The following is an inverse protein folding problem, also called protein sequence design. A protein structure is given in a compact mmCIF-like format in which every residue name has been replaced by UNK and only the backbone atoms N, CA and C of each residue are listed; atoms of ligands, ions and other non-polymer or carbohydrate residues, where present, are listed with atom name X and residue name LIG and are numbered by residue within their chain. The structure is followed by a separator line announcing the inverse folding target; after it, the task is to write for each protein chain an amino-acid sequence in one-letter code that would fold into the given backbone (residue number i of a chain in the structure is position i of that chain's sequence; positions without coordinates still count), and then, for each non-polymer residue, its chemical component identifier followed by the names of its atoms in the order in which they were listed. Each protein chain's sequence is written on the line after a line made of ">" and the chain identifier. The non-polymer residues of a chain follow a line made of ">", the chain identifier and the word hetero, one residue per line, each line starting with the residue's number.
data_IF_796862516190
#
_entry.id   IF_796862516190
#
_cell.length_a   1.000
_cell.length_b   1.000
_cell.length_c   1.000
_cell.angle_alpha   90.00
_cell.angle_beta   90.00
_cell.angle_gamma   90.00
#
_symmetry.space_group_name_H-M   'P 1'
#
loop_
_entity.id
_entity.type
_entity.pdbx_description
1 polymer ?
#
# COMPACT_ATOMS: atom_id res chain seq x y z
N UNK A 1 -0.54 -15.82 -15.62
CA UNK A 1 -1.81 -15.14 -14.76
C UNK A 1 -0.61 -14.80 -13.29
N UNK A 2 -0.07 -15.39 -13.01
CA UNK A 2 0.50 -14.73 -11.57
C UNK A 2 1.19 -12.85 -11.40
N UNK A 3 1.48 -12.69 -12.64
CA UNK A 3 1.93 -11.64 -12.51
C UNK A 3 0.79 -10.05 -12.65
N UNK A 4 -0.27 -10.52 -13.25
CA UNK A 4 -1.73 -10.02 -13.08
C UNK A 4 -2.14 -10.05 -12.00
N UNK A 5 -1.96 -10.70 -11.22
CA UNK A 5 -3.17 -10.71 -9.58
C UNK A 5 -1.86 -9.89 -8.72
N UNK A 6 -0.05 -10.03 -8.91
CA UNK A 6 0.84 -9.00 -8.38
C UNK A 6 0.10 -7.72 -8.73
N UNK A 7 0.26 -7.72 -9.77
CA UNK A 7 -0.40 -5.75 -10.30
C UNK A 7 -1.66 -5.50 -9.75
N UNK A 8 -2.56 -6.38 -9.63
CA UNK A 8 -4.16 -6.22 -9.04
C UNK A 8 -3.86 -5.93 -7.41
N UNK A 9 -2.89 -6.78 -6.58
CA UNK A 9 -2.93 -6.18 -5.43
C UNK A 9 -1.96 -5.27 -5.11
N UNK A 10 -1.05 -4.87 -5.94
CA UNK A 10 -0.23 -3.97 -5.67
C UNK A 10 -1.46 -2.54 -6.04
N UNK A 11 -2.14 -2.35 -7.07
CA UNK A 11 -3.14 -1.56 -6.93
C UNK A 11 -4.07 -1.21 -5.74
N UNK A 12 -4.44 -2.43 -5.39
CA UNK A 12 -4.98 -2.41 -4.33
C UNK A 12 -4.81 -1.51 -3.08
N UNK A 13 -3.37 -2.06 -2.84
CA UNK A 13 -2.84 -1.61 -1.95
C UNK A 13 -2.66 -0.22 -1.75
N UNK A 14 -1.85 0.48 -3.21
CA UNK A 14 -1.81 1.66 -3.36
C UNK A 14 -3.21 2.42 -3.10
N UNK A 15 -4.09 1.82 -3.47
CA UNK A 15 -5.54 2.79 -3.27
C UNK A 15 -5.93 2.84 -1.76
N UNK A 16 -5.57 1.52 -1.14
CA UNK A 16 -5.51 1.71 0.73
C UNK A 16 -5.10 2.62 0.99
N UNK A 17 -3.39 2.66 0.86
CA UNK A 17 -2.98 3.29 1.22
C UNK A 17 -2.79 4.71 1.07
N UNK A 18 -3.68 5.74 -0.41
CA UNK A 18 -3.81 6.78 -0.46
C UNK A 18 -5.39 7.30 0.54
N UNK A 19 -6.05 6.70 -0.08
CA UNK A 19 -7.38 6.85 0.48
C UNK A 19 -7.69 6.16 1.56
N UNK A 20 -7.49 5.12 2.06
CA UNK A 20 -7.50 4.21 3.34
C UNK A 20 -6.76 4.96 4.32
N UNK A 21 -5.40 5.20 4.40
CA UNK A 21 -4.76 5.60 5.33
C UNK A 21 -5.19 7.30 5.45
N UNK A 22 -5.52 8.12 4.53
CA UNK A 22 -5.63 9.48 4.35
C UNK A 22 -6.69 9.79 5.39
N UNK A 23 -8.17 9.04 4.62
CA UNK A 23 -9.37 8.86 5.54
C UNK A 23 -9.18 8.23 7.10
N UNK A 24 -8.42 7.17 7.46
CA UNK A 24 -8.30 7.18 9.17
C UNK A 24 -7.50 8.30 9.86
N UNK A 25 -6.08 8.49 9.01
CA UNK A 25 -5.84 9.65 10.01
C UNK A 25 -6.25 10.83 10.02
N UNK A 26 -7.01 11.39 9.11
CA UNK A 26 -7.74 12.07 9.10
C UNK A 26 -9.23 12.38 10.34
N UNK A 27 -9.38 11.04 10.28
CA UNK A 27 -10.60 10.62 11.48
C UNK A 27 -9.78 10.62 12.65
N UNK A 28 -8.86 10.03 13.14
CA UNK A 28 -8.17 10.03 14.30
C UNK A 28 -7.61 11.54 14.76
N UNK A 29 -7.53 12.23 13.77
CA UNK A 29 -7.28 13.95 14.14
C UNK A 29 -8.25 14.46 14.05
N UNK A 30 -9.19 14.15 13.59
CA UNK A 30 -10.55 15.37 14.42
C UNK A 30 -10.80 14.73 15.28
N UNK A 31 -10.96 13.64 16.26
CA UNK A 31 -10.91 13.02 17.05
C UNK A 31 -10.00 14.20 18.43
N UNK A 32 -9.24 15.01 18.49
CA UNK A 32 -8.37 15.80 18.89
C UNK A 32 -8.93 16.94 19.43
N UNK A 33 -9.76 17.10 18.73
CA UNK A 33 -11.10 18.32 18.65
C UNK A 33 -11.88 18.21 19.64
N UNK A 34 -12.20 18.64 20.91
CA UNK A 34 -13.21 18.39 21.80
C UNK A 34 -14.68 18.41 20.95
N UNK A 35 -15.38 17.58 20.31
CA UNK A 35 -16.84 17.36 20.07
C UNK A 35 -17.68 16.69 20.76
N UNK A 36 -18.70 17.05 21.14
CA UNK A 36 -19.52 16.05 21.79
C UNK A 36 -19.71 14.56 21.46
N UNK A 37 -19.57 13.08 21.93
CA UNK A 37 -19.53 12.17 22.67
C UNK A 37 -19.77 11.61 21.23
N UNK A 38 -19.82 11.72 19.90
CA UNK A 38 -20.13 10.93 18.74
C UNK A 38 -18.87 10.56 18.24
N UNK A 39 -17.45 10.97 18.67
CA UNK A 39 -15.97 10.87 17.80
C UNK A 39 -15.46 9.24 18.25
N UNK A 40 -16.31 9.15 19.29
CA UNK A 40 -15.68 8.02 19.98
C UNK A 40 -15.55 6.64 19.62
N UNK A 41 -16.60 6.32 18.95
CA UNK A 41 -16.75 5.01 18.24
C UNK A 41 -16.01 5.23 16.70
N UNK A 42 -16.20 6.17 15.90
CA UNK A 42 -15.55 6.49 14.83
C UNK A 42 -14.09 6.59 14.94
N UNK A 43 -13.47 6.69 16.43
CA UNK A 43 -12.10 6.52 16.77
C UNK A 43 -11.80 5.37 16.64
N UNK A 44 -12.26 4.58 17.25
CA UNK A 44 -12.01 3.05 17.12
C UNK A 44 -12.00 2.49 15.69
N UNK A 45 -12.56 2.75 15.11
CA UNK A 45 -13.11 1.97 13.60
C UNK A 45 -11.49 2.91 12.82
N UNK A 46 -11.11 3.99 12.79
CA UNK A 46 -9.86 4.32 12.69
C UNK A 46 -8.57 3.75 12.74
N UNK A 47 -8.97 3.88 14.12
CA UNK A 47 -7.35 2.78 14.91
C UNK A 47 -7.47 1.00 14.22
N UNK A 48 -9.18 0.83 13.85
CA UNK A 48 -8.74 -0.91 13.75
C UNK A 48 -8.36 -0.67 12.01
N UNK A 49 -8.99 0.52 11.15
CA UNK A 49 -8.78 0.79 9.90
C UNK A 49 -7.15 0.59 9.63
N UNK A 50 -6.52 1.74 10.19
CA UNK A 50 -5.16 1.74 11.08
C UNK A 50 -3.81 0.32 10.77
N UNK A 51 -4.61 -0.23 12.01
CA UNK A 51 -4.15 -1.65 12.05
C UNK A 51 -4.00 -2.32 11.15
N UNK A 52 -5.43 -2.79 10.47
CA UNK A 52 -5.34 -3.31 8.94
C UNK A 52 -4.19 -3.02 7.76
N UNK A 53 -4.59 -1.55 7.50
CA UNK A 53 -3.30 -1.18 6.67
C UNK A 53 -2.12 -1.52 7.43
N UNK A 54 -1.65 -1.15 8.46
CA UNK A 54 -0.25 -1.94 8.67
C UNK A 54 -0.13 -3.13 8.35
N UNK A 55 -1.04 -4.03 9.20
CA UNK A 55 -1.16 -5.92 8.99
C UNK A 55 -1.02 -5.97 7.49
N UNK A 56 -1.68 -5.29 6.63
CA UNK A 56 -1.76 -5.28 4.97
C UNK A 56 -0.20 -4.82 4.42
N UNK A 57 0.40 -3.81 4.48
CA UNK A 57 1.65 -3.43 4.35
C UNK A 57 3.12 -4.05 5.16
N UNK A 58 2.57 -4.64 6.12
CA UNK A 58 3.59 -5.99 6.47
C UNK A 58 3.73 -7.09 6.14
N UNK A 59 2.23 -7.48 5.63
CA UNK A 59 2.02 -9.41 5.03
C UNK A 59 2.40 -9.15 3.26
N UNK A 60 2.56 -7.60 2.95
CA UNK A 60 2.95 -7.59 1.62
C UNK A 60 4.79 -6.98 1.37
N UNK A 61 5.22 -6.53 2.20
CA UNK A 61 6.50 -6.78 2.71
C UNK A 61 7.54 -7.76 3.20
N UNK A 62 6.28 -9.02 3.76
CA UNK A 62 7.37 -10.21 4.85
C UNK A 62 6.67 -10.97 3.67
N UNK A 63 5.79 -11.10 3.08
CA UNK A 63 5.33 -11.83 2.08
C UNK A 63 6.11 -12.16 0.84
N UNK A 64 6.14 -13.39 0.41
CA UNK A 64 6.87 -13.96 -1.21
C UNK A 64 5.60 -13.74 -1.39
N UNK A 65 5.47 -12.34 -1.98
CA UNK A 65 4.44 -11.97 -2.78
C UNK A 65 5.46 -11.63 -4.18
N UNK A 66 4.38 -11.70 -5.27
CA UNK A 66 4.92 -11.00 -6.67
C UNK A 66 5.68 -9.74 -6.15
N UNK A 67 7.33 -9.23 -6.66
CA UNK A 67 7.52 -8.31 -6.81
C UNK A 67 6.18 -6.96 -6.74
N UNK A 68 6.05 -7.05 -8.07
CA UNK A 68 4.75 -6.08 -8.79
C UNK A 68 4.38 -5.85 -7.46
N UNK A 69 3.56 -6.72 -6.49
CA UNK A 69 2.50 -5.72 -5.22
C UNK A 69 2.90 -4.97 -4.44
N UNK A 70 4.86 -5.04 -4.26
CA UNK A 70 5.15 -3.92 -3.75
C UNK A 70 5.66 -2.64 -4.27
N UNK A 71 6.30 -2.99 -5.56
CA UNK A 71 6.69 -2.09 -6.71
C UNK A 71 5.61 -1.08 -7.08
N UNK A 72 4.40 -1.49 -7.51
CA UNK A 72 3.42 -0.52 -8.13
C UNK A 72 3.26 0.26 -6.85
N UNK A 73 2.67 0.31 -5.85
CA UNK A 73 1.97 1.13 -4.93
C UNK A 73 3.80 1.84 -4.21
N UNK A 74 4.72 1.64 -4.28
CA UNK A 74 6.01 2.83 -4.00
C UNK A 74 6.06 3.27 -5.11
N UNK A 75 5.92 3.59 -6.18
CA UNK A 75 6.33 3.76 -7.03
C UNK A 75 4.71 5.13 -7.29
N UNK A 76 4.08 4.69 -7.28
CA UNK A 76 2.67 6.00 -6.87
C UNK A 76 3.16 6.89 -5.68
N UNK A 77 3.53 6.22 -4.72
CA UNK A 77 3.67 6.87 -3.53
C UNK A 77 4.89 7.67 -3.92
N UNK A 78 6.41 7.67 -4.13
CA UNK A 78 7.49 8.18 -4.59
C UNK A 78 7.14 8.85 -5.50
N UNK A 79 6.64 9.00 -6.99
CA UNK A 79 6.06 9.40 -8.07
C UNK A 79 5.31 10.94 -7.48
N UNK A 80 4.75 10.78 -6.83
CA UNK A 80 3.73 11.58 -5.82
C UNK A 80 4.49 12.73 -4.88
N UNK A 81 5.17 12.34 -4.38
CA UNK A 81 6.61 12.68 -3.68
C UNK A 81 7.65 13.63 -4.47
N UNK A 82 7.63 13.00 -4.98
CA UNK A 82 8.75 13.78 -6.29
C UNK A 82 8.13 14.75 -6.73
N UNK A 83 6.74 15.12 -7.16
CA UNK A 83 6.05 15.97 -8.16
C UNK A 83 5.85 17.09 -6.86
N UNK A 84 5.51 16.49 -5.44
CA UNK A 84 5.90 17.58 -4.03
C UNK A 84 6.71 18.23 -3.96
N UNK A 85 8.29 17.34 -4.18
CA UNK A 85 9.30 18.33 -3.75
C UNK A 85 9.87 19.31 -4.96
N UNK A 86 9.70 18.82 -6.46
CA UNK A 86 9.49 19.74 -7.53
C UNK A 86 8.36 21.18 -7.69
N UNK A 87 7.10 20.97 -7.24
CA UNK A 87 6.13 22.00 -7.33
C UNK A 87 4.75 21.15 -6.23
N UNK A 88 4.78 21.97 -5.63
CA UNK A 88 4.42 21.58 -4.21
C UNK A 88 2.80 22.24 -4.33
N UNK A 89 2.27 23.19 -5.31
CA UNK A 89 0.57 23.82 -6.21
C UNK A 89 0.35 22.28 -6.77
N UNK A 90 1.48 22.15 -8.11
CA UNK A 90 1.14 20.57 -8.67
C UNK A 90 0.68 19.76 -8.05
N UNK A 91 1.59 19.38 -6.81
CA UNK A 91 1.33 17.87 -6.18
C UNK A 91 -0.04 18.24 -5.10
N UNK A 92 -0.40 19.33 -4.64
CA UNK A 92 -1.78 19.50 -3.87
C UNK A 92 -2.62 19.74 -4.58
N UNK A 93 -2.98 19.83 -5.70
CA UNK A 93 -3.67 20.10 -6.95
C UNK A 93 -4.41 18.65 -6.87
N UNK A 94 -3.99 17.77 -7.09
CA UNK A 94 -3.41 15.93 -6.99
C UNK A 94 -4.74 15.70 -6.10
N UNK A 95 -5.04 15.84 -4.96
CA UNK A 95 -5.67 15.58 -3.74
C UNK A 95 -7.53 16.10 -3.89
N UNK A 96 -8.70 15.59 -3.60
CA UNK A 96 -9.30 15.80 -3.85
C UNK A 96 -9.99 16.29 -2.90
N UNK A 97 -10.15 17.87 -3.26
CA UNK A 97 -10.66 18.95 -2.86
C UNK A 97 -11.79 19.79 -3.29
N UNK A 98 -12.61 19.36 -4.40
CA UNK A 98 -13.83 19.63 -5.28
C UNK A 98 -14.73 19.29 -4.28
N UNK A 99 -15.71 20.42 -3.63
CA UNK A 99 -17.16 20.58 -3.07
C UNK A 99 -17.97 19.02 -3.98
N UNK A 100 -18.13 19.24 -4.89
CA UNK A 100 -18.49 18.27 -5.35
C UNK A 100 -18.26 16.71 -5.23
N UNK A 101 -17.35 16.42 -4.65
CA UNK A 101 -17.15 15.00 -4.29
C UNK A 101 -17.55 14.66 -3.03
N UNK A 102 -17.77 13.38 -2.87
CA UNK A 102 -18.33 12.76 -1.89
C UNK A 102 -18.16 13.29 -0.40
N UNK A 103 -18.19 13.18 0.73
CA UNK A 103 -17.53 13.70 1.97
C UNK A 103 -16.54 13.08 2.46
N UNK A 104 -16.87 11.95 2.29
CA UNK A 104 -15.48 10.72 3.05
C UNK A 104 -14.55 10.57 1.99
N UNK A 105 -14.21 10.78 0.66
CA UNK A 105 -13.57 11.68 -0.53
C UNK A 105 -12.60 12.42 -0.05
N UNK A 106 -13.52 13.46 0.07
CA UNK A 106 -12.91 14.84 0.77
C UNK A 106 -11.95 14.69 2.02
N UNK A 107 -12.40 14.24 3.09
CA UNK A 107 -11.67 13.43 3.86
C UNK A 107 -10.86 12.77 3.79
N UNK A 108 -10.95 12.11 2.78
CA UNK A 108 -9.43 10.68 2.86
C UNK A 108 -8.10 11.98 1.75
N UNK A 109 -8.47 13.30 1.30
CA UNK A 109 -7.83 13.77 0.49
C UNK A 109 -7.22 15.08 1.54
N UNK A 110 -7.61 15.52 2.55
CA UNK A 110 -7.18 16.28 3.58
C UNK A 110 -6.26 15.73 4.77
N UNK A 111 -6.11 14.20 4.46
CA UNK A 111 -5.17 13.14 5.26
C UNK A 111 -4.41 12.62 4.10
N UNK A 112 -4.45 12.72 2.81
CA UNK A 112 -3.25 12.14 1.75
C UNK A 112 -2.70 13.02 1.92
N UNK A 113 -3.23 14.64 1.47
CA UNK A 113 -2.30 15.78 1.70
C UNK A 113 -1.53 16.01 3.30
N UNK A 114 -1.63 15.61 4.69
CA UNK A 114 -1.04 15.59 5.73
C UNK A 114 -0.61 14.55 5.31
N UNK A 115 -0.29 13.38 4.70
CA UNK A 115 0.52 11.90 4.61
C UNK A 115 1.76 12.47 3.43
N UNK A 116 1.42 13.70 2.97
CA UNK A 116 2.00 13.50 1.50
C UNK A 116 3.39 14.71 2.43
N UNK A 117 2.51 15.85 3.36
CA UNK A 117 3.44 16.63 3.47
C UNK A 117 4.10 16.53 4.99
N UNK A 118 4.01 15.74 5.67
CA UNK A 118 4.57 15.15 6.65
C UNK A 118 5.63 13.91 6.38
N UNK A 119 5.81 13.83 4.90
CA UNK A 119 6.70 12.43 4.63
C UNK A 119 6.59 11.45 4.72
N UNK A 120 5.46 10.95 5.25
CA UNK A 120 4.65 9.54 5.55
C UNK A 120 4.78 9.00 4.52
N UNK A 121 4.27 9.14 3.14
CA UNK A 121 4.10 8.34 1.91
C UNK A 121 5.77 8.23 1.30
N UNK A 122 6.45 9.10 1.36
CA UNK A 122 8.06 9.06 1.49
C UNK A 122 8.45 7.67 1.61
N UNK A 123 8.25 7.60 3.21
CA UNK A 123 9.02 6.48 4.31
C UNK A 123 8.26 5.01 3.47
N UNK A 124 7.17 5.24 3.75
CA UNK A 124 5.99 3.66 3.24
C UNK A 124 6.99 3.46 1.65
N UNK A 125 6.88 4.54 0.79
CA UNK A 125 7.38 4.19 -0.36
C UNK A 125 8.97 3.63 -0.62
N UNK A 126 9.69 4.39 -0.14
CA UNK A 126 11.25 3.55 0.34
C UNK A 126 10.41 2.31 1.11
N UNK A 127 10.13 2.18 2.02
CA UNK A 127 9.87 0.64 2.82
C UNK A 127 9.15 -0.60 1.56
N UNK A 128 8.41 0.27 0.87
CA UNK A 128 7.58 -0.93 -0.07
C UNK A 128 8.37 -1.09 -1.20
N UNK A 129 9.73 0.02 -1.36
CA UNK A 129 10.89 -0.27 -2.45
C UNK A 129 11.90 -1.14 -1.96
N UNK A 130 12.22 -1.31 -0.86
CA UNK A 130 13.29 -2.34 -0.47
C UNK A 130 12.96 -3.92 -0.87
N UNK A 131 11.93 -4.70 -0.99
CA UNK A 131 11.67 -5.93 -1.05
C UNK A 131 12.38 -5.90 -3.02
N UNK A 132 11.86 -4.44 -3.62
CA UNK A 132 12.17 -4.80 -4.97
C UNK A 132 13.53 -4.75 -5.11
N UNK A 133 14.66 -4.74 -4.08
CA UNK A 133 16.16 -4.62 -4.44
C UNK A 133 16.37 -6.18 -4.29
N UNK A 134 15.71 -6.65 -3.70
CA UNK A 134 15.97 -8.28 -3.28
C UNK A 134 16.20 -9.42 -4.54
N UNK A 135 17.12 -9.51 -5.08
CA UNK A 135 17.06 -10.68 -5.80
C UNK A 135 16.50 -11.92 -5.92
N UNK A 136 16.85 -12.65 -4.91
CA UNK A 136 16.37 -13.39 -4.68
C UNK A 136 14.34 -13.90 -4.28
N UNK A 137 14.11 -12.66 -4.76
CA UNK A 137 12.54 -12.34 -4.94
C UNK A 137 12.13 -12.64 -6.24
N UNK A 138 12.86 -12.35 -7.69
CA UNK A 138 13.29 -12.55 -8.59
C UNK A 138 13.51 -13.92 -9.27
N UNK A 139 14.29 -14.64 -8.73
CA UNK A 139 14.45 -15.77 -9.52
C UNK A 139 13.31 -16.61 -8.79
N UNK A 140 12.68 -17.51 -10.14
CA UNK A 140 12.02 -18.15 -10.43
C UNK A 140 12.11 -19.27 -9.50
N UNK A 141 11.18 -19.94 -8.44
CA UNK A 141 11.17 -21.48 -7.67
C UNK A 141 12.15 -22.22 -8.48
N UNK A 142 13.15 -22.59 -8.72
CA UNK A 142 13.45 -23.77 -9.60
C UNK A 142 13.09 -24.75 -8.66
N UNK A 143 11.51 -25.18 -9.51
CA UNK A 143 10.81 -26.33 -9.82
C UNK A 143 11.49 -27.55 -10.23
N UNK A 144 12.71 -27.94 -9.12
CA UNK A 144 13.74 -28.98 -9.51
C UNK A 144 12.83 -30.55 -8.89
N UNK A 145 12.83 -30.44 -7.60
CA UNK A 145 12.32 -31.35 -6.45
C UNK A 145 10.94 -31.78 -6.80
N UNK A 146 10.06 -31.80 -8.00
CA UNK A 146 9.23 -32.29 -7.91
C UNK A 146 9.25 -33.05 -9.46
N UNK A 147 9.74 -33.33 -10.33
CA UNK A 147 10.20 -33.87 -11.26
C UNK A 147 11.11 -34.78 -11.43
N UNK A 148 12.07 -35.05 -10.59
CA UNK A 148 13.33 -35.79 -10.57
C UNK A 148 12.87 -37.21 -9.38
N UNK A 149 11.43 -36.61 -9.14
CA UNK A 149 10.81 -37.89 -8.42
C UNK A 149 10.48 -38.85 -9.14
N UNK A 150 9.80 -38.45 -9.77
CA UNK A 150 8.78 -39.16 -10.99
C UNK A 150 9.64 -40.09 -11.66
N UNK A 151 11.00 -39.50 -12.13
CA UNK A 151 11.73 -39.64 -13.21
C UNK A 151 12.65 -41.20 -13.10
N UNK A 152 12.63 -40.82 -11.43
CA UNK A 152 13.73 -42.23 -10.77
C UNK A 152 13.02 -43.50 -10.60
N UNK A 153 11.00 -42.90 -10.30
CA UNK A 153 10.85 -44.26 -10.21
C UNK A 153 10.13 -45.20 -11.49
N UNK A 154 10.62 -44.32 -12.35
CA UNK A 154 10.43 -45.44 -13.99
C UNK A 154 11.69 -46.33 -14.46
N UNK A 155 12.32 -45.82 -14.16
CA UNK A 155 13.95 -46.71 -14.59
C UNK A 155 14.37 -47.96 -13.71
N UNK A 156 13.65 -48.33 -13.06
CA UNK A 156 13.93 -49.73 -12.12
C UNK A 156 13.51 -51.11 -12.89
N UNK A 157 12.65 -50.84 -13.67
CA UNK A 157 12.13 -52.14 -14.16
C UNK A 157 12.48 -52.56 -16.00
N UNK A 158 13.30 -52.71 -15.99
CA UNK A 158 14.18 -53.48 -17.48
C UNK A 158 15.23 -54.12 -17.55
#
# INVERSE_FOLDING_TARGET
>A
MRHVVGLLVGLVVAAVLLFGAGWAVQEAAASLVPLPTESGSKTWIALGVMAGIGLLVGLVVAGRVSPLATFVPSMVLLAWTVVYALDVRRAMGLVPDDPTFHEVLLQAGRGMGLLLTTGVYTLLGILLFLPVLMPSRWAPRFRGDEEEYEESGEQGYR
#
